data_IF_176542685111
#
_entry.id   IF_176542685111
#
_cell.length_a   1.000
_cell.length_b   1.000
_cell.length_c   1.000
_cell.angle_alpha   90.00
_cell.angle_beta   90.00
_cell.angle_gamma   90.00
#
_symmetry.space_group_name_H-M   'P 1'
#
loop_
_entity.id
_entity.type
_entity.pdbx_description
1 polymer ?
#
# COMPACT_ATOMS: atom_id res chain seq x y z
N UNK A 1 1.37 -2.75 7.60
CA UNK A 1 1.55 -1.97 6.74
C UNK A 1 3.24 -1.70 6.23
N UNK A 2 3.68 -2.59 5.52
CA UNK A 2 5.06 -1.94 5.06
C UNK A 2 5.07 -1.78 3.60
N UNK A 3 5.40 -0.15 3.06
CA UNK A 3 5.67 0.11 1.67
C UNK A 3 7.30 0.43 1.17
N UNK A 4 7.67 -0.25 0.54
CA UNK A 4 9.07 -0.11 -0.32
C UNK A 4 8.48 -0.10 -1.97
N UNK A 5 9.83 0.71 -2.52
CA UNK A 5 9.89 1.68 -3.84
C UNK A 5 11.50 1.34 -4.29
N UNK A 6 11.69 1.03 -5.64
CA UNK A 6 12.57 0.79 -6.12
C UNK A 6 12.57 1.47 -8.14
N UNK A 7 13.78 2.03 -7.99
CA UNK A 7 13.90 2.85 -9.22
C UNK A 7 13.46 1.99 -10.44
N UNK A 8 12.33 2.20 -11.58
CA UNK A 8 12.46 1.13 -12.07
C UNK A 8 13.26 0.50 -13.31
N UNK A 9 14.04 1.71 -13.61
CA UNK A 9 15.15 1.53 -14.79
C UNK A 9 16.38 1.66 -14.35
N UNK A 10 16.76 1.92 -12.67
CA UNK A 10 18.02 1.69 -12.66
C UNK A 10 17.75 0.22 -11.38
N UNK A 11 18.84 -0.65 -11.41
CA UNK A 11 19.04 -1.91 -10.92
C UNK A 11 19.55 -1.10 -9.45
N UNK A 12 18.80 -1.28 -8.84
CA UNK A 12 18.89 -0.94 -7.08
C UNK A 12 18.02 -1.85 -6.19
N UNK A 13 18.69 -1.27 -4.74
CA UNK A 13 17.81 -2.39 -3.81
C UNK A 13 16.30 -1.42 -3.86
N UNK A 14 15.52 -2.16 -3.49
CA UNK A 14 13.90 -1.38 -2.57
C UNK A 14 14.08 -0.57 -1.34
N UNK A 15 14.29 0.55 -1.14
CA UNK A 15 14.09 1.28 -0.29
C UNK A 15 12.61 0.93 0.35
N UNK A 16 12.80 1.34 1.80
CA UNK A 16 11.58 1.29 2.19
C UNK A 16 11.03 3.01 2.73
N UNK A 17 9.81 3.23 2.15
CA UNK A 17 9.22 4.50 2.32
C UNK A 17 7.86 4.87 3.12
N UNK A 18 7.62 3.56 4.06
CA UNK A 18 6.64 3.79 4.49
C UNK A 18 6.62 2.62 5.99
N UNK A 19 6.58 2.61 6.88
CA UNK A 19 6.35 1.40 8.25
C UNK A 19 6.04 1.61 8.89
N UNK A 20 4.31 1.52 9.34
CA UNK A 20 3.70 1.58 10.48
C UNK A 20 2.24 0.74 10.29
N UNK A 21 2.05 0.45 11.37
CA UNK A 21 0.27 -0.07 11.41
C UNK A 21 -0.49 0.60 10.49
N UNK A 22 -1.64 -0.14 9.05
CA UNK A 22 -2.48 0.84 8.85
C UNK A 22 -3.34 1.09 10.65
N UNK A 23 -4.15 2.42 10.58
CA UNK A 23 -5.36 3.02 10.47
C UNK A 23 -6.48 2.45 9.95
N UNK A 24 -7.84 2.86 11.28
CA UNK A 24 -8.85 2.67 10.19
C UNK A 24 -9.12 4.29 9.02
N UNK A 25 -9.04 4.97 9.47
CA UNK A 25 -9.16 5.98 9.02
C UNK A 25 -8.22 6.03 7.46
N UNK A 26 -7.20 5.30 7.45
CA UNK A 26 -6.22 4.70 6.35
C UNK A 26 -7.48 3.96 4.95
N UNK A 27 -8.46 3.38 5.67
CA UNK A 27 -8.69 2.49 4.99
C UNK A 27 -10.94 2.67 4.45
N UNK A 28 -11.26 2.72 3.01
CA UNK A 28 -12.18 3.04 2.53
C UNK A 28 -12.83 2.06 2.42
N UNK A 29 -13.69 1.14 2.86
CA UNK A 29 -14.46 0.22 2.11
C UNK A 29 -16.21 0.64 1.29
N UNK A 30 -16.15 0.78 0.01
CA UNK A 30 -17.29 1.28 -0.74
C UNK A 30 -18.57 0.37 -0.86
N UNK A 31 -19.41 0.78 -1.26
CA UNK A 31 -20.58 -0.19 -1.29
C UNK A 31 -20.67 -0.95 -2.30
N UNK A 32 -19.57 -1.23 -2.95
CA UNK A 32 -19.82 -2.71 -4.05
C UNK A 32 -18.51 -3.66 -3.34
N UNK A 33 -18.24 -3.15 -2.00
CA UNK A 33 -17.44 -4.03 -1.24
C UNK A 33 -15.53 -4.01 -1.71
N UNK A 34 -15.41 -3.13 -2.74
CA UNK A 34 -14.10 -2.60 -2.59
C UNK A 34 -13.47 -2.45 -1.68
N UNK A 35 -12.10 -1.96 -1.58
CA UNK A 35 -11.35 -1.35 -0.20
C UNK A 35 -10.35 -1.00 -1.05
N UNK A 36 -9.85 0.15 -0.70
CA UNK A 36 -9.07 1.58 -0.91
C UNK A 36 -8.09 1.66 0.90
N UNK A 37 -7.31 1.48 0.53
CA UNK A 37 -6.16 1.81 1.38
C UNK A 37 -5.47 2.99 1.26
N UNK A 38 -5.15 4.41 1.47
CA UNK A 38 -4.68 5.39 1.56
C UNK A 38 -3.52 5.67 2.61
N UNK A 39 -2.14 5.55 2.30
CA UNK A 39 -1.47 5.96 3.30
C UNK A 39 -0.45 7.26 2.04
N UNK A 40 0.25 7.87 3.39
CA UNK A 40 1.08 9.30 3.02
C UNK A 40 2.67 8.68 3.25
N UNK A 41 3.50 8.58 2.22
CA UNK A 41 4.59 8.11 2.40
C UNK A 41 6.35 8.93 1.58
N UNK A 42 7.02 8.58 2.15
CA UNK A 42 8.21 9.52 1.85
C UNK A 42 8.57 9.94 0.36
N UNK A 43 8.95 10.42 -0.29
CA UNK A 43 9.15 9.88 -1.77
C UNK A 43 10.43 8.83 -2.25
N UNK A 44 11.05 8.41 -2.48
CA UNK A 44 11.91 7.47 -2.66
C UNK A 44 13.84 8.39 -2.65
N UNK A 45 13.40 9.16 -3.57
CA UNK A 45 14.76 10.21 -3.50
C UNK A 45 15.04 11.36 -2.32
N UNK A 46 13.82 12.13 -2.15
CA UNK A 46 13.79 12.99 -0.72
C UNK A 46 12.83 12.18 0.29
N UNK A 47 13.08 12.72 1.71
CA UNK A 47 11.86 12.86 2.90
C UNK A 47 11.69 14.40 3.11
N UNK A 48 11.63 14.76 1.79
CA UNK A 48 11.21 15.99 2.54
C UNK A 48 9.63 16.39 1.50
N UNK A 49 9.53 15.51 0.62
CA UNK A 49 8.52 15.10 -0.14
C UNK A 49 7.49 14.08 0.32
N UNK A 50 6.45 14.39 0.44
CA UNK A 50 5.40 13.47 0.90
C UNK A 50 4.48 13.14 -0.01
N UNK A 51 4.33 11.63 -0.27
CA UNK A 51 3.60 11.47 -1.26
C UNK A 51 2.01 10.40 -0.73
N UNK A 52 0.97 10.63 -1.59
CA UNK A 52 -0.45 10.01 -1.39
C UNK A 52 0.20 8.61 -2.29
N UNK A 53 -0.01 7.26 -1.67
CA UNK A 53 -0.48 6.14 -2.63
C UNK A 53 -1.43 5.58 -1.88
N UNK A 54 -2.65 4.79 -3.02
CA UNK A 54 -3.88 4.52 -2.94
C UNK A 54 -3.47 3.17 -3.17
N UNK A 55 -4.03 2.20 -3.11
CA UNK A 55 -4.18 0.88 -3.58
C UNK A 55 -5.76 0.38 -3.14
N UNK A 56 -6.26 -0.03 -4.39
CA UNK A 56 -8.01 -0.73 -4.59
C UNK A 56 -7.76 -1.78 -4.68
N UNK A 57 -8.55 -2.55 -3.57
CA UNK A 57 -8.72 -4.40 -4.35
C UNK A 57 -9.93 -4.25 -4.77
N UNK A 58 -10.46 -5.05 -5.59
CA UNK A 58 -11.72 -5.12 -5.86
C UNK A 58 -11.87 -6.91 -4.71
N UNK A 59 -13.25 -6.78 -4.40
CA UNK A 59 -14.20 -7.97 -3.70
C UNK A 59 -13.40 -9.40 -3.72
N UNK A 60 -13.41 -9.29 -5.20
CA UNK A 60 -12.90 -10.88 -5.74
C UNK A 60 -11.20 -10.99 -5.55
N UNK A 61 -10.48 -9.64 -5.39
CA UNK A 61 -9.05 -9.75 -5.22
C UNK A 61 -8.95 -9.74 -3.64
N UNK A 62 -9.92 -9.03 -2.46
CA UNK A 62 -9.65 -9.58 -1.09
C UNK A 62 -10.17 -10.86 -0.79
N UNK A 63 -10.92 -11.86 -1.75
CA UNK A 63 -11.46 -13.10 -1.41
C UNK A 63 -9.96 -14.34 -1.54
N UNK A 64 -9.10 -13.42 -2.34
CA UNK A 64 -7.50 -14.34 -2.66
C UNK A 64 -6.35 -14.09 -1.72
N UNK A 65 -6.76 -12.87 -1.46
CA UNK A 65 -6.05 -12.56 0.39
C UNK A 65 -6.55 -13.89 1.37
N UNK A 66 -7.42 -13.71 1.84
CA UNK A 66 -7.93 -14.29 2.94
C UNK A 66 -8.15 -15.95 2.71
N UNK A 67 -8.02 -16.44 1.24
CA UNK A 67 -8.18 -17.91 1.28
C UNK A 67 -6.39 -18.28 2.00
N UNK A 68 -5.48 -17.17 1.80
CA UNK A 68 -4.04 -17.42 1.87
C UNK A 68 -3.65 -17.85 3.57
N UNK A 69 -4.63 -17.33 4.14
CA UNK A 69 -4.77 -17.23 5.93
C UNK A 69 -4.77 -18.65 6.45
N UNK A 70 -5.42 -19.36 5.76
CA UNK A 70 -6.26 -20.47 6.54
C UNK A 70 -5.33 -21.46 6.39
N UNK A 71 -3.72 -21.32 6.20
CA UNK A 71 -3.01 -22.63 6.07
C UNK A 71 -2.54 -22.86 7.36
#
# INVERSE_FOLDING_TARGET
MRLSTQPARRQGSAKCIYSAPLQLDDVQISDNGDVTVSIIADDIYSNRSKQRYQITLAEAEIGILFRGASG
#
